data_IF_164147606561
#
_entry.id   IF_164147606561
#
_cell.length_a   1.000
_cell.length_b   1.000
_cell.length_c   1.000
_cell.angle_alpha   90.00
_cell.angle_beta   90.00
_cell.angle_gamma   90.00
#
_symmetry.space_group_name_H-M   'P 1'
#
loop_
_entity.id
_entity.type
_entity.pdbx_description
1 polymer ?
#
# COMPACT_ATOMS: atom_id res chain seq x y z
N UNK A 1 0.20 6.51 6.13
CA UNK A 1 -1.11 5.73 6.03
C UNK A 1 -1.27 4.19 5.37
N UNK A 2 -1.27 3.39 6.13
CA UNK A 2 -1.51 1.93 5.34
C UNK A 2 -2.67 2.12 4.46
N UNK A 3 -2.72 1.60 2.93
CA UNK A 3 -3.70 1.45 2.44
C UNK A 3 -3.76 0.12 1.58
N UNK A 4 -2.90 -0.98 1.58
CA UNK A 4 -3.02 -2.11 1.07
C UNK A 4 -1.64 -3.01 2.01
N UNK A 5 -2.32 -3.99 2.07
CA UNK A 5 -1.44 -4.93 3.04
C UNK A 5 -1.47 -6.54 2.20
N UNK A 6 -0.27 -6.62 1.31
CA UNK A 6 -0.36 -7.81 1.07
C UNK A 6 -1.18 -7.44 -0.52
N UNK A 7 -2.00 -8.74 -0.90
CA UNK A 7 -3.23 -7.91 -1.74
C UNK A 7 -4.66 -7.83 -1.33
N UNK A 8 -4.63 -7.55 0.55
CA UNK A 8 -5.55 -7.26 0.75
C UNK A 8 -5.79 -5.19 0.94
N UNK A 9 -6.76 -4.65 -0.08
CA UNK A 9 -6.89 -3.12 0.27
C UNK A 9 -7.57 -2.98 1.42
N UNK A 10 -7.31 -1.90 2.11
CA UNK A 10 -7.89 -1.12 3.77
C UNK A 10 -9.15 -0.11 3.16
N UNK A 11 -10.28 -0.43 2.72
CA UNK A 11 -11.05 -0.06 1.96
C UNK A 11 -11.45 1.37 2.79
N UNK A 12 -11.47 1.55 4.26
CA UNK A 12 -11.91 2.51 5.10
C UNK A 12 -10.74 3.53 5.50
N UNK A 13 -9.73 3.27 5.13
CA UNK A 13 -8.03 4.14 5.11
C UNK A 13 -8.03 4.53 3.68
N UNK A 14 -8.75 3.94 2.62
CA UNK A 14 -8.47 4.50 1.55
C UNK A 14 -9.84 5.70 1.01
N UNK A 15 -10.87 5.26 1.86
CA UNK A 15 -12.06 5.89 2.01
C UNK A 15 -11.40 7.37 2.96
N UNK A 16 -10.52 7.20 4.12
CA UNK A 16 -10.28 8.53 4.60
C UNK A 16 -9.48 9.30 4.06
N UNK A 17 -8.62 8.61 3.43
CA UNK A 17 -7.38 9.52 2.51
C UNK A 17 -7.85 10.01 1.29
N UNK A 18 -9.20 9.35 0.29
CA UNK A 18 -9.90 9.66 -0.65
C UNK A 18 -8.78 9.37 -2.11
N UNK A 19 -8.49 7.98 -1.52
CA UNK A 19 -7.88 7.20 -2.40
C UNK A 19 -8.76 6.22 -3.15
N UNK A 20 -8.93 6.18 -4.49
CA UNK A 20 -9.99 5.21 -5.34
C UNK A 20 -8.71 3.53 -5.16
N UNK A 21 -9.58 2.86 -5.84
CA UNK A 21 -9.01 1.41 -5.81
C UNK A 21 -8.70 1.92 -7.42
N UNK A 22 -9.00 2.14 -8.11
CA UNK A 22 -8.24 2.52 -9.18
C UNK A 22 -6.70 3.23 -9.69
N UNK A 23 -6.90 4.33 -8.47
CA UNK A 23 -5.32 5.03 -8.52
C UNK A 23 -4.59 3.57 -8.03
N UNK A 24 -4.83 2.89 -7.08
CA UNK A 24 -3.81 1.48 -6.00
C UNK A 24 -3.78 1.05 -7.72
N UNK A 25 -4.46 0.81 -8.87
CA UNK A 25 -4.36 -0.23 -9.24
C UNK A 25 -3.52 0.15 -10.46
N UNK A 26 -3.89 1.46 -10.50
CA UNK A 26 -2.69 2.30 -11.44
C UNK A 26 -1.20 2.30 -10.86
N UNK A 27 -0.98 3.06 -10.09
CA UNK A 27 -0.09 2.80 -9.40
C UNK A 27 0.74 1.16 -9.42
N UNK A 28 -0.12 0.21 -9.12
CA UNK A 28 0.57 -1.12 -9.08
C UNK A 28 1.64 -0.97 -10.70
N UNK A 29 0.33 -1.13 -12.09
CA UNK A 29 0.91 -1.17 -12.87
C UNK A 29 2.18 -0.55 -13.40
N UNK A 30 2.07 0.99 -12.65
CA UNK A 30 3.58 2.00 -13.59
C UNK A 30 4.62 0.76 -12.46
N UNK A 31 4.68 0.67 -11.05
CA UNK A 31 5.47 -0.15 -10.50
C UNK A 31 6.00 -1.87 -11.10
N UNK A 32 5.16 -1.51 -12.06
CA UNK A 32 5.50 -3.07 -12.43
C UNK A 32 4.92 -4.38 -11.95
N UNK A 33 3.86 -4.31 -11.43
CA UNK A 33 3.31 -5.37 -10.34
C UNK A 33 1.89 -5.47 -11.49
N UNK A 34 1.80 -6.87 -12.10
CA UNK A 34 0.60 -7.34 -12.40
C UNK A 34 -0.16 -8.48 -11.46
N UNK A 35 0.35 -8.77 -10.67
CA UNK A 35 -0.87 -9.34 -9.72
C UNK A 35 0.08 -9.06 -8.23
N UNK A 36 -1.19 -8.73 -7.33
CA UNK A 36 -1.75 -8.12 -6.27
C UNK A 36 -0.70 -8.86 -5.38
N UNK A 37 -0.70 -10.43 -5.38
CA UNK A 37 0.04 -11.27 -4.65
C UNK A 37 1.72 -10.74 -4.10
N UNK A 38 2.18 -9.75 -5.52
CA UNK A 38 3.85 -9.55 -4.98
C UNK A 38 3.69 -7.97 -4.67
N UNK A 39 2.73 -7.58 -3.58
CA UNK A 39 2.48 -6.58 -3.23
C UNK A 39 2.73 -6.71 -1.67
N UNK A 40 3.63 -6.09 -0.89
CA UNK A 40 4.17 -6.66 0.26
C UNK A 40 3.10 -5.19 0.89
N UNK A 41 3.13 -4.59 0.89
CA UNK A 41 2.04 -3.21 1.38
C UNK A 41 2.26 -2.00 0.11
N UNK A 42 0.94 -0.57 0.22
CA UNK A 42 1.02 0.18 -0.26
C UNK A 42 0.38 1.00 0.99
N UNK A 43 1.26 2.64 1.31
CA UNK A 43 1.48 3.25 2.34
C UNK A 43 1.21 4.76 1.62
N UNK A 44 0.52 5.53 1.40
CA UNK A 44 0.08 6.84 1.76
C UNK A 44 1.20 8.10 2.57
N UNK A 45 1.81 8.38 2.25
CA UNK A 45 3.13 9.08 3.15
C UNK A 45 2.16 10.62 3.66
N UNK A 46 2.70 11.48 4.12
CA UNK A 46 2.56 12.44 5.02
C UNK A 46 2.95 13.68 3.66
N UNK A 47 3.38 13.44 2.81
CA UNK A 47 3.49 14.04 1.70
C UNK A 47 2.51 14.24 0.72
N UNK A 48 1.78 13.24 0.71
CA UNK A 48 0.80 12.78 0.05
C UNK A 48 1.04 11.97 -1.25
N UNK A 49 2.46 11.69 -1.20
CA UNK A 49 3.10 10.56 -2.33
C UNK A 49 2.65 9.18 -1.72
N UNK A 50 2.06 8.57 -2.88
CA UNK A 50 1.96 6.94 -2.60
C UNK A 50 2.94 6.21 -2.91
N UNK A 51 3.50 5.37 -2.23
CA UNK A 51 4.89 4.11 -2.22
C UNK A 51 4.20 2.77 -2.00
N UNK A 52 4.70 2.05 -2.95
CA UNK A 52 4.38 0.60 -3.51
C UNK A 52 5.77 0.02 -2.97
N UNK A 53 5.42 -1.29 -1.79
CA UNK A 53 6.56 -2.41 -1.56
C UNK A 53 6.36 -3.53 -2.05
N UNK A 54 7.61 -4.27 -2.66
CA UNK A 54 6.84 -5.23 -3.33
C UNK A 54 7.16 -6.62 -2.23
N UNK A 55 6.71 -7.66 -2.25
CA UNK A 55 6.73 -8.91 -1.94
C UNK A 55 8.28 -9.14 -1.49
N UNK A 56 8.44 -9.73 -0.38
CA UNK A 56 9.72 -10.76 -0.94
C UNK A 56 10.93 -9.32 -0.15
N UNK A 57 10.88 -8.77 0.37
CA UNK A 57 11.76 -7.62 1.31
C UNK A 57 11.60 -8.23 2.75
N UNK A 58 12.54 -8.11 3.21
CA UNK A 58 12.11 -7.97 4.91
C UNK A 58 11.25 -7.57 5.65
N UNK A 59 10.14 -8.33 6.31
CA UNK A 59 9.32 -7.75 7.14
C UNK A 59 9.71 -7.20 8.17
N UNK A 60 10.48 -7.12 9.03
CA UNK A 60 11.29 -5.99 10.19
C UNK A 60 11.49 -4.63 9.57
N UNK A 61 11.93 -4.49 7.97
CA UNK A 61 11.72 -3.38 7.34
C UNK A 61 10.11 -2.33 7.25
N UNK A 62 9.11 -3.46 7.62
CA UNK A 62 7.35 -2.62 7.59
C UNK A 62 7.16 -2.78 8.95
N UNK A 63 7.96 -3.31 9.97
CA UNK A 63 7.37 -3.19 11.28
C UNK A 63 6.38 -1.75 11.84
N UNK A 64 7.47 -0.71 11.74
CA UNK A 64 6.70 0.69 11.52
C UNK A 64 5.43 1.23 10.72
N UNK A 65 5.16 0.54 9.26
CA UNK A 65 4.07 0.91 8.69
C UNK A 65 3.04 -0.42 8.95
N UNK A 66 3.11 -1.77 9.17
CA UNK A 66 2.18 -2.66 10.13
C UNK A 66 1.61 -2.18 11.33
N UNK A 67 2.10 -1.52 12.35
CA UNK A 67 2.20 -1.05 13.43
C UNK A 67 1.33 0.25 13.31
N UNK A 68 0.44 0.02 12.47
CA UNK A 68 -0.35 1.71 12.42
C UNK A 68 -0.81 2.11 13.97
N UNK A 69 -0.55 3.74 14.49
CA UNK A 69 -0.82 3.93 15.60
C UNK A 69 -2.55 4.43 15.22
N UNK A 70 -3.19 4.49 16.09
CA UNK A 70 -4.78 3.96 16.45
C UNK A 70 -4.86 6.46 15.73
#
# INVERSE_FOLDING_TARGET
MLLMLGPDLRRDAMRRARVAEDEIRQLLRLGGIGDRADVGCVVLERTGQISVVRAGIDESLLVDVLRTPR
#
